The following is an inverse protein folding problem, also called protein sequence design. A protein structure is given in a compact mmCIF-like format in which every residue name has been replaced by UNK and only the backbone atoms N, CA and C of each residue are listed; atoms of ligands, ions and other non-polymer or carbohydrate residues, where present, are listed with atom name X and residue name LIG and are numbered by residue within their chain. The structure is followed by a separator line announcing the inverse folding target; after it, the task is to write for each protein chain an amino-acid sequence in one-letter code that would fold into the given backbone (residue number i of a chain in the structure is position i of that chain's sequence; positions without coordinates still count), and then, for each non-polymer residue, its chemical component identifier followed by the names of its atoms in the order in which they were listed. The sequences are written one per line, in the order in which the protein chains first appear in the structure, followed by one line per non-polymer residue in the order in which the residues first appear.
data_IF_999506527541
#
_entry.id   IF_999506527541
#
_cell.length_a   1.000
_cell.length_b   1.000
_cell.length_c   1.000
_cell.angle_alpha   90.00
_cell.angle_beta   90.00
_cell.angle_gamma   90.00
#
_symmetry.space_group_name_H-M   'P 1'
#
loop_
_entity.id
_entity.type
_entity.pdbx_description
1 polymer ?
#
# COMPACT_ATOMS: atom_id res chain seq x y z
N UNK A 1 3.98 40.63 -1.21
CA UNK A 1 3.74 40.00 -1.64
C UNK A 1 2.28 39.16 -1.76
N UNK A 2 1.20 39.97 -1.84
CA UNK A 2 -0.04 39.54 -0.98
C UNK A 2 -1.14 39.61 -1.93
N UNK A 3 -1.84 39.20 -2.99
CA UNK A 3 -3.28 39.77 -3.41
C UNK A 3 -3.14 38.39 -4.70
N UNK A 4 -3.87 37.44 -3.96
CA UNK A 4 -4.99 36.98 -4.95
C UNK A 4 -6.22 36.44 -4.25
N UNK A 5 -6.82 37.22 -3.60
CA UNK A 5 -8.46 37.60 -4.17
C UNK A 5 -9.25 36.40 -4.08
N UNK A 6 -10.23 36.03 -3.22
CA UNK A 6 -11.29 35.85 -3.20
C UNK A 6 -11.98 35.25 -4.20
N UNK A 7 -11.97 34.63 -5.21
CA UNK A 7 -13.09 34.34 -6.22
C UNK A 7 -14.21 32.93 -6.04
N UNK A 8 -15.42 33.54 -6.00
CA UNK A 8 -16.03 32.82 -5.42
C UNK A 8 -16.87 31.27 -7.00
N UNK A 9 -15.45 31.27 -7.67
CA UNK A 9 -15.82 30.09 -8.71
C UNK A 9 -15.18 29.05 -8.42
N UNK A 10 -13.67 29.24 -7.24
CA UNK A 10 -13.45 27.50 -6.64
C UNK A 10 -14.23 26.98 -5.69
N UNK A 11 -15.14 28.00 -4.93
CA UNK A 11 -15.35 27.40 -3.57
C UNK A 11 -16.94 26.14 -4.09
N UNK A 12 -16.03 25.02 -5.22
CA UNK A 12 -17.49 23.95 -5.38
C UNK A 12 -16.96 22.54 -5.52
N UNK A 13 -15.83 22.61 -4.14
CA UNK A 13 -15.04 21.44 -3.82
C UNK A 13 -15.60 20.46 -2.29
N UNK A 14 -16.61 21.33 -1.88
CA UNK A 14 -17.40 21.26 -0.98
C UNK A 14 -18.31 20.01 -1.28
N UNK A 15 -17.85 18.56 -1.26
CA UNK A 15 -18.80 17.26 -0.80
C UNK A 15 -18.03 16.28 -1.83
N UNK A 16 -17.23 15.57 -0.81
CA UNK A 16 -16.82 14.26 -1.19
C UNK A 16 -15.23 13.86 -0.52
N UNK A 17 -14.83 13.34 0.52
CA UNK A 17 -15.65 12.56 1.46
C UNK A 17 -15.49 12.67 3.11
N UNK A 18 -16.57 12.81 3.66
CA UNK A 18 -15.96 12.49 5.16
C UNK A 18 -16.04 10.68 4.78
N UNK A 19 -14.79 10.26 4.73
CA UNK A 19 -14.36 8.93 5.16
C UNK A 19 -12.99 8.88 6.38
N UNK A 20 -12.97 8.34 7.18
CA UNK A 20 -11.74 8.02 7.93
C UNK A 20 -10.61 7.28 7.00
N UNK A 21 -10.29 7.90 5.99
CA UNK A 21 -9.14 7.43 5.14
C UNK A 21 -7.59 8.39 5.37
N UNK A 22 -7.01 6.92 6.46
CA UNK A 22 -5.95 7.91 6.20
C UNK A 22 -4.91 7.84 4.98
N UNK A 23 -5.12 9.01 4.19
CA UNK A 23 -4.27 9.38 2.93
C UNK A 23 -2.52 8.70 2.98
N UNK A 24 -2.32 8.57 2.33
CA UNK A 24 -0.50 8.15 2.31
C UNK A 24 0.07 8.92 1.81
N UNK A 25 0.78 9.74 2.01
CA UNK A 25 1.27 10.78 1.38
C UNK A 25 2.95 10.39 1.17
N UNK A 26 3.66 11.21 -0.03
CA UNK A 26 5.62 11.23 0.09
C UNK A 26 5.76 9.73 -0.61
N UNK A 27 5.53 9.70 -2.02
CA UNK A 27 6.44 8.49 -2.95
C UNK A 27 7.24 7.55 -2.70
N UNK A 28 8.42 9.28 -1.71
CA UNK A 28 9.80 8.01 -1.11
C UNK A 28 9.43 7.34 0.16
N UNK A 29 8.32 7.17 0.79
CA UNK A 29 7.71 6.87 1.84
C UNK A 29 7.15 5.99 1.82
N UNK A 30 6.97 4.80 1.66
CA UNK A 30 5.81 3.44 1.53
C UNK A 30 4.92 3.23 2.29
N UNK A 31 3.57 3.00 2.48
CA UNK A 31 3.38 2.64 3.46
C UNK A 31 3.79 1.32 4.81
N UNK A 32 4.25 1.79 6.04
CA UNK A 32 4.62 0.82 6.50
C UNK A 32 3.83 -0.35 6.64
N UNK A 33 3.76 -2.07 6.78
CA UNK A 33 3.04 -3.12 7.13
C UNK A 33 4.00 -3.75 8.24
N UNK A 34 3.13 -3.94 9.23
CA UNK A 34 3.56 -5.35 10.08
C UNK A 34 4.41 -6.54 9.50
N UNK A 35 5.63 -6.90 9.93
CA UNK A 35 6.53 -8.06 9.16
C UNK A 35 6.90 -7.68 8.03
N UNK A 36 6.66 -7.14 6.98
CA UNK A 36 7.32 -6.95 5.37
C UNK A 36 8.04 -5.51 5.25
N UNK A 37 8.39 -5.50 4.49
CA UNK A 37 9.47 -4.35 4.05
C UNK A 37 9.03 -4.05 2.48
N UNK A 38 8.99 -2.92 2.15
CA UNK A 38 9.08 -2.22 0.65
C UNK A 38 10.04 -1.98 0.02
N UNK A 39 10.04 -2.52 -1.60
CA UNK A 39 11.54 -1.63 -2.56
C UNK A 39 11.51 -1.19 -3.54
N UNK A 40 11.22 0.31 -3.68
CA UNK A 40 10.96 1.04 -4.38
C UNK A 40 11.35 1.15 -5.86
N UNK A 41 10.23 0.97 -7.02
CA UNK A 41 10.48 0.90 -8.29
C UNK A 41 9.82 2.22 -9.21
N UNK A 42 11.14 3.32 -10.10
CA UNK A 42 10.22 4.78 -10.85
C UNK A 42 9.71 3.46 -12.00
N UNK A 43 8.63 3.78 -13.02
CA UNK A 43 7.99 3.68 -13.73
C UNK A 43 9.31 4.32 -15.42
N UNK A 44 9.15 3.93 -16.29
CA UNK A 44 9.83 4.58 -17.53
C UNK A 44 9.30 5.80 -17.43
N UNK A 45 7.98 6.30 -17.27
CA UNK A 45 7.45 7.26 -17.73
C UNK A 45 7.84 8.94 -16.40
N UNK A 46 8.58 8.09 -15.39
CA UNK A 46 8.65 8.59 -14.25
C UNK A 46 7.04 9.45 -14.06
N UNK A 47 6.10 8.72 -14.21
CA UNK A 47 4.36 8.80 -13.37
C UNK A 47 4.10 8.62 -12.89
N UNK A 48 4.89 7.21 -11.95
CA UNK A 48 4.32 6.43 -11.02
C UNK A 48 5.44 5.74 -10.36
N UNK A 49 5.77 5.71 -8.68
CA UNK A 49 6.38 4.86 -8.35
C UNK A 49 5.82 3.87 -7.75
N UNK A 50 6.50 2.50 -7.71
CA UNK A 50 5.68 1.40 -7.12
C UNK A 50 6.04 0.64 -5.86
N UNK A 51 5.74 0.60 -4.94
CA UNK A 51 6.11 -0.35 -3.88
C UNK A 51 5.83 -1.32 -4.31
N UNK A 52 7.03 -2.50 -3.56
CA UNK A 52 7.03 -4.03 -3.34
C UNK A 52 7.02 -4.65 -2.28
N UNK A 53 6.04 -4.97 -1.91
CA UNK A 53 6.08 -5.53 -0.03
C UNK A 53 6.41 -7.14 -0.08
N UNK A 54 7.14 -7.63 0.41
CA UNK A 54 7.85 -8.76 0.81
C UNK A 54 7.78 -8.95 2.16
N UNK A 55 7.42 -10.20 2.93
CA UNK A 55 7.13 -10.14 4.05
C UNK A 55 8.66 -10.92 4.77
N UNK A 56 8.66 -10.50 6.15
CA UNK A 56 10.22 -11.33 6.99
C UNK A 56 9.71 -12.30 6.61
N UNK A 57 10.85 -13.37 7.26
CA UNK A 57 10.80 -14.94 6.85
C UNK A 57 9.93 -15.87 8.31
N UNK A 58 9.29 -16.49 8.21
CA UNK A 58 8.07 -17.02 8.88
C UNK A 58 7.10 -16.31 8.58
N UNK A 59 6.76 -15.00 7.75
CA UNK A 59 5.35 -14.42 7.16
C UNK A 59 5.05 -14.48 6.30
N UNK A 60 4.15 -14.75 5.32
CA UNK A 60 3.48 -14.66 4.09
C UNK A 60 3.11 -14.10 3.99
N UNK A 61 2.41 -13.24 2.98
CA UNK A 61 1.41 -12.05 1.90
C UNK A 61 -0.04 -13.40 1.97
N UNK A 62 -1.02 -12.62 2.62
CA UNK A 62 -2.28 -13.31 3.08
C UNK A 62 -2.40 -13.11 1.36
N UNK A 63 -2.59 -11.86 0.62
CA UNK A 63 -2.93 -11.56 -0.66
C UNK A 63 -2.23 -11.25 -1.45
N UNK A 64 -1.37 -12.08 -2.18
CA UNK A 64 -0.17 -11.75 -3.28
C UNK A 64 -0.48 -10.83 -4.21
N UNK A 65 -1.69 -10.88 -4.59
CA UNK A 65 -2.28 -9.29 -5.61
C UNK A 65 -2.09 -7.86 -5.24
N UNK A 66 -1.88 -8.14 -3.25
CA UNK A 66 -1.95 -6.58 -3.29
C UNK A 66 -0.15 -6.55 -2.45
N UNK A 67 0.72 -7.48 -2.90
CA UNK A 67 2.11 -7.19 -3.20
C UNK A 67 2.61 -5.74 -3.70
N UNK A 68 2.11 -5.51 -4.89
CA UNK A 68 2.06 -4.03 -5.14
C UNK A 68 1.37 -2.81 -5.24
N UNK A 69 1.68 -2.04 -4.58
CA UNK A 69 0.99 -0.52 -4.67
C UNK A 69 1.71 0.51 -5.52
N UNK A 70 0.96 1.67 -6.20
CA UNK A 70 1.70 2.58 -7.05
C UNK A 70 1.35 3.87 -6.23
N UNK A 71 2.02 4.89 -6.37
CA UNK A 71 1.69 6.12 -5.95
C UNK A 71 1.88 6.78 -7.15
N UNK A 72 1.24 7.71 -7.36
CA UNK A 72 0.89 9.16 -8.38
C UNK A 72 2.18 10.21 -7.65
N UNK A 73 2.75 10.05 -8.71
CA UNK A 73 3.89 11.47 -8.51
C UNK A 73 3.30 12.65 -8.61
N UNK A 74 2.65 12.67 -9.23
CA UNK A 74 1.77 14.34 -9.54
C UNK A 74 1.13 14.45 -8.55
N UNK A 75 0.76 13.59 -7.76
CA UNK A 75 -0.63 14.13 -6.23
C UNK A 75 0.46 13.78 -5.13
N UNK A 76 1.33 13.37 -5.47
CA UNK A 76 2.15 12.13 -3.77
C UNK A 76 1.74 11.01 -3.00
N UNK A 77 0.89 10.70 -3.41
CA UNK A 77 -0.20 9.88 -3.10
C UNK A 77 -0.15 8.36 -3.20
N UNK A 78 -0.60 7.45 -2.30
CA UNK A 78 -0.37 6.18 -2.81
C UNK A 78 -1.42 5.95 -3.09
N UNK A 79 -1.80 5.16 -3.99
CA UNK A 79 -3.10 4.64 -3.89
C UNK A 79 -3.58 3.10 -3.58
N UNK A 80 -3.36 3.24 -2.19
CA UNK A 80 -3.96 2.52 -1.27
C UNK A 80 -5.57 1.96 -0.65
N UNK A 81 -6.20 1.12 -1.58
CA UNK A 81 -7.45 1.06 -0.80
C UNK A 81 -7.45 0.54 0.08
N UNK A 82 -6.40 -0.61 0.48
CA UNK A 82 -6.15 -1.91 1.47
C UNK A 82 -4.46 -1.84 1.01
N UNK A 83 -4.13 -1.90 2.46
CA UNK A 83 -2.42 -2.50 2.62
C UNK A 83 -2.18 -4.15 2.47
N UNK A 84 -1.37 -4.54 2.18
CA UNK A 84 -1.13 -5.80 1.87
C UNK A 84 -0.57 -6.52 3.50
N UNK A 85 -1.33 -7.57 3.81
CA UNK A 85 -0.73 -8.22 5.27
C UNK A 85 0.13 -9.15 5.83
N UNK A 86 1.24 -9.03 6.15
CA UNK A 86 2.84 -10.31 6.37
C UNK A 86 1.33 -11.26 7.66
N UNK A 87 0.94 -11.99 7.41
CA UNK A 87 0.68 -13.46 8.15
C UNK A 87 1.50 -14.74 8.48
N UNK A 88 1.64 -14.80 10.02
CA UNK A 88 2.69 -15.73 9.82
C UNK A 88 2.28 -17.00 9.36
N UNK A 89 3.17 -17.36 8.55
CA UNK A 89 3.43 -19.06 8.39
C UNK A 89 3.47 -19.81 8.91
N UNK A 90 2.54 -20.33 9.84
CA UNK A 90 2.13 -21.82 10.05
C UNK A 90 2.45 -22.96 9.16
N UNK A 91 3.69 -23.04 9.44
CA UNK A 91 4.25 -24.35 8.53
C UNK A 91 3.24 -25.36 9.56
N UNK A 92 2.33 -25.83 8.98
CA UNK A 92 1.58 -27.20 9.59
C UNK A 92 2.88 -28.39 10.22
N UNK A 93 3.22 -28.42 11.16
CA UNK A 93 3.87 -29.25 12.22
C UNK A 93 3.40 -30.84 11.48
N UNK A 94 1.30 -30.27 11.22
CA UNK A 94 0.76 -31.75 11.14
C UNK A 94 0.59 -32.11 9.61
N UNK A 95 1.49 -32.47 8.59
CA UNK A 95 1.62 -32.78 7.68
C UNK A 95 2.31 -34.06 7.79
N UNK A 96 2.82 -34.48 9.40
CA UNK A 96 3.36 -35.63 9.49
C UNK A 96 2.67 -36.83 10.28
N UNK A 97 1.23 -36.56 10.27
CA UNK A 97 0.54 -37.30 11.01
C UNK A 97 -0.33 -37.78 10.25
N UNK A 98 -0.50 -38.32 8.95
CA UNK A 98 -1.14 -39.02 8.29
C UNK A 98 -0.49 -39.79 6.99
N UNK A 99 0.58 -40.76 7.28
CA UNK A 99 0.94 -42.24 6.63
C UNK A 99 0.81 -43.03 7.38
N UNK A 100 -0.56 -43.77 8.09
CA UNK A 100 -0.48 -45.30 8.17
C UNK A 100 -0.98 -45.92 6.49
N UNK A 101 -0.06 -46.45 5.69
CA UNK A 101 -0.54 -47.49 4.94
C UNK A 101 0.46 -48.53 4.80
N UNK A 102 -1.02 -49.71 5.27
CA UNK A 102 -0.47 -50.92 5.63
C UNK A 102 0.44 -51.60 4.67
#
# INVERSE_FOLDING_TARGET
MDEYSSSPLYARWTLGRLATGETYEDCEQPPEIAHGSARLTVDDNEEYVTAHYTCKSGYRLQEPQLATLRCSIETDEWEAAKLPACVQEILHTLQFIRIRIE
#
